data_IF_651640820385
#
_entry.id   IF_651640820385
#
_cell.length_a   1.000
_cell.length_b   1.000
_cell.length_c   1.000
_cell.angle_alpha   90.00
_cell.angle_beta   90.00
_cell.angle_gamma   90.00
#
_symmetry.space_group_name_H-M   'P 1'
#
loop_
_entity.id
_entity.type
_entity.pdbx_description
1 polymer ?
#
# COMPACT_ATOMS: atom_id res chain seq x y z
N UNK A 1 32.33 71.46 -62.74
CA UNK A 1 33.58 71.38 -61.30
C UNK A 1 33.18 70.07 -60.90
N UNK A 2 34.11 68.93 -60.78
CA UNK A 2 34.50 67.93 -59.96
C UNK A 2 33.25 66.88 -59.78
N UNK A 3 33.06 65.99 -59.67
CA UNK A 3 32.91 64.52 -59.46
C UNK A 3 33.88 64.84 -57.71
N UNK A 4 33.18 64.59 -56.62
CA UNK A 4 34.46 63.38 -55.74
C UNK A 4 33.19 62.63 -54.68
N UNK A 5 32.87 61.17 -54.94
CA UNK A 5 32.44 60.14 -54.04
C UNK A 5 32.97 60.25 -52.61
N UNK A 6 31.99 60.00 -51.47
CA UNK A 6 32.25 59.85 -50.05
C UNK A 6 31.48 59.20 -49.75
N UNK A 7 30.71 58.31 -48.89
CA UNK A 7 31.30 56.85 -48.78
C UNK A 7 30.23 56.40 -47.96
N UNK A 8 29.88 54.76 -48.19
CA UNK A 8 29.24 54.00 -47.76
C UNK A 8 29.55 53.52 -46.71
N UNK A 9 29.03 53.13 -45.42
CA UNK A 9 29.04 52.56 -43.80
C UNK A 9 29.38 53.46 -42.70
N UNK A 10 28.54 53.80 -42.73
CA UNK A 10 28.46 53.87 -41.08
C UNK A 10 27.06 53.97 -40.62
N UNK A 11 26.75 53.21 -39.92
CA UNK A 11 26.03 52.69 -38.37
C UNK A 11 24.63 53.34 -38.43
N UNK A 12 23.82 52.60 -38.59
CA UNK A 12 22.14 51.94 -37.99
C UNK A 12 21.66 52.94 -36.78
N UNK A 13 20.93 53.46 -36.91
CA UNK A 13 19.47 52.65 -36.35
C UNK A 13 18.17 53.20 -36.59
N UNK A 14 17.19 53.08 -37.43
CA UNK A 14 15.86 52.96 -37.09
C UNK A 14 15.04 52.37 -35.89
N UNK A 15 14.87 53.70 -35.24
CA UNK A 15 13.64 53.68 -34.11
C UNK A 15 12.59 53.37 -34.78
N UNK A 16 12.10 52.16 -33.96
CA UNK A 16 10.67 51.92 -34.26
C UNK A 16 10.75 49.18 -34.53
N UNK A 17 11.19 49.35 -33.34
CA UNK A 17 10.91 47.96 -33.09
C UNK A 17 9.42 47.98 -32.63
N UNK A 18 8.47 47.07 -33.16
CA UNK A 18 7.28 46.83 -32.22
C UNK A 18 7.40 46.09 -30.79
N UNK A 19 6.53 46.59 -30.05
CA UNK A 19 6.28 46.14 -29.07
C UNK A 19 5.46 44.68 -29.34
N UNK A 20 6.21 44.14 -28.70
CA UNK A 20 5.21 42.63 -28.61
C UNK A 20 4.66 42.27 -27.31
N UNK A 21 3.34 42.55 -27.10
CA UNK A 21 3.09 42.09 -25.85
C UNK A 21 3.34 41.08 -25.39
N UNK A 22 4.04 41.16 -24.73
CA UNK A 22 4.69 39.55 -23.82
C UNK A 22 3.16 38.55 -23.32
N UNK A 23 2.83 38.13 -24.16
CA UNK A 23 1.87 36.82 -23.90
C UNK A 23 2.33 36.19 -22.30
N UNK A 24 1.97 36.42 -21.70
CA UNK A 24 2.36 35.67 -19.80
C UNK A 24 2.72 34.30 -20.15
N UNK A 25 3.66 33.58 -20.19
CA UNK A 25 4.37 32.58 -20.31
C UNK A 25 3.22 31.37 -19.77
N UNK A 26 2.64 30.19 -20.25
CA UNK A 26 1.91 29.12 -19.62
C UNK A 26 2.80 28.92 -18.61
N UNK A 27 2.35 28.97 -17.27
CA UNK A 27 3.16 28.92 -15.89
C UNK A 27 3.02 27.38 -16.00
N UNK A 28 3.69 26.27 -16.58
CA UNK A 28 4.02 25.14 -16.51
C UNK A 28 4.62 25.05 -15.13
N UNK A 29 3.78 24.46 -13.99
CA UNK A 29 4.38 24.34 -12.60
C UNK A 29 5.87 23.15 -12.92
N UNK A 30 6.38 23.94 -12.59
CA UNK A 30 8.40 23.47 -12.62
C UNK A 30 7.88 22.20 -11.81
N UNK A 31 8.73 21.22 -12.54
CA UNK A 31 8.96 19.80 -12.17
C UNK A 31 9.25 19.59 -10.51
N UNK A 32 8.63 19.34 -9.79
CA UNK A 32 9.49 19.65 -8.11
C UNK A 32 10.51 18.46 -8.09
N UNK A 33 11.11 17.81 -9.09
CA UNK A 33 12.55 16.73 -9.31
C UNK A 33 13.64 17.72 -9.23
N UNK A 34 13.34 19.02 -9.99
CA UNK A 34 14.07 20.17 -10.31
C UNK A 34 14.33 20.71 -9.13
N UNK A 35 13.53 20.95 -8.49
CA UNK A 35 13.35 21.92 -7.04
C UNK A 35 14.74 21.57 -5.89
N UNK A 36 14.20 20.19 -5.57
CA UNK A 36 14.83 19.13 -4.81
C UNK A 36 16.46 18.87 -5.11
N UNK A 37 16.32 18.35 -6.61
CA UNK A 37 18.11 18.77 -7.02
C UNK A 37 18.62 19.69 -7.30
N UNK A 38 18.09 21.17 -7.19
CA UNK A 38 18.90 21.96 -7.56
C UNK A 38 19.36 22.36 -6.13
N UNK A 39 18.59 22.28 -4.78
CA UNK A 39 18.83 22.39 -3.73
C UNK A 39 19.58 21.28 -3.01
N UNK A 40 19.76 19.94 -3.12
CA UNK A 40 21.05 18.90 -2.94
C UNK A 40 22.50 19.35 -4.04
N UNK A 41 22.21 19.96 -4.89
CA UNK A 41 23.48 20.27 -5.59
C UNK A 41 24.08 21.49 -5.22
N UNK A 42 23.40 22.00 -4.68
CA UNK A 42 23.76 23.58 -4.73
C UNK A 42 25.01 23.82 -3.36
N UNK A 43 26.22 23.93 -3.92
CA UNK A 43 27.33 24.13 -3.15
C UNK A 43 27.48 25.00 -1.98
N UNK A 44 27.13 26.09 -2.27
CA UNK A 44 26.99 27.44 -1.56
C UNK A 44 26.22 27.23 -0.58
N UNK A 45 25.84 26.02 -0.21
CA UNK A 45 25.02 25.99 1.58
C UNK A 45 25.97 25.05 2.17
N UNK A 46 26.17 25.69 3.16
CA UNK A 46 25.93 24.45 4.42
C UNK A 46 25.28 22.78 4.43
N UNK A 47 26.16 21.88 4.61
CA UNK A 47 25.28 20.52 4.43
C UNK A 47 23.90 20.70 5.02
N UNK A 48 24.27 21.15 6.35
CA UNK A 48 23.10 21.18 7.31
C UNK A 48 21.63 21.83 6.65
N UNK A 49 22.15 22.72 6.29
CA UNK A 49 20.98 24.20 5.55
C UNK A 49 20.28 22.92 4.09
N UNK A 50 21.26 22.15 3.26
CA UNK A 50 20.84 21.64 2.33
C UNK A 50 19.98 20.44 2.59
N UNK A 51 20.28 19.81 3.61
CA UNK A 51 19.27 18.88 4.42
C UNK A 51 18.45 18.99 4.92
N UNK A 52 18.17 20.43 5.78
CA UNK A 52 17.13 20.77 6.24
C UNK A 52 16.23 21.53 5.15
N UNK A 53 16.78 22.01 4.00
CA UNK A 53 15.56 22.70 2.98
C UNK A 53 14.90 21.05 2.09
N UNK A 54 15.86 20.25 1.64
CA UNK A 54 15.23 19.40 0.73
C UNK A 54 14.66 18.88 2.08
N UNK A 55 14.90 18.28 3.20
CA UNK A 55 13.86 17.62 3.97
C UNK A 55 12.41 17.94 4.06
N UNK A 56 12.11 19.31 4.59
CA UNK A 56 11.30 20.22 4.11
C UNK A 56 10.40 20.04 2.72
N UNK A 57 11.02 19.83 1.84
CA UNK A 57 10.40 19.82 0.31
C UNK A 57 10.02 18.85 0.03
N UNK A 58 10.88 17.74 0.57
CA UNK A 58 10.14 16.00 0.75
C UNK A 58 9.54 15.77 0.94
N UNK A 59 9.40 16.41 2.63
CA UNK A 59 8.20 16.45 3.77
C UNK A 59 6.75 16.50 2.82
N UNK A 60 7.03 17.97 2.66
CA UNK A 60 5.81 18.77 1.76
C UNK A 60 4.94 18.02 0.67
N UNK A 61 5.79 16.84 0.00
CA UNK A 61 5.79 16.06 -1.49
C UNK A 61 5.20 14.94 -0.62
N UNK A 62 5.97 14.35 0.23
CA UNK A 62 5.86 13.03 1.01
C UNK A 62 4.23 13.16 1.63
N UNK A 63 3.68 14.50 2.24
CA UNK A 63 2.54 14.48 3.10
C UNK A 63 1.54 14.31 2.26
N UNK A 64 1.25 15.26 1.04
CA UNK A 64 0.67 15.49 -0.16
C UNK A 64 0.09 13.60 -0.52
N UNK A 65 1.08 13.03 -0.40
CA UNK A 65 0.91 12.06 -0.92
C UNK A 65 0.47 10.73 -0.19
N UNK A 66 0.69 10.70 1.51
CA UNK A 66 0.67 9.94 1.90
C UNK A 66 -0.45 10.12 2.93
N UNK A 67 -1.07 11.56 3.55
CA UNK A 67 -2.19 11.62 3.81
C UNK A 67 -3.42 11.58 3.33
N UNK A 68 -3.47 11.69 1.80
CA UNK A 68 -5.08 11.46 1.41
C UNK A 68 -5.19 10.03 1.52
N UNK A 69 -3.77 9.02 1.20
CA UNK A 69 -3.71 7.81 1.49
C UNK A 69 -4.40 7.12 2.39
N UNK A 70 -3.77 7.86 3.18
CA UNK A 70 -4.13 7.27 4.68
C UNK A 70 -5.61 7.50 5.44
N UNK A 71 -6.07 8.99 4.66
CA UNK A 71 -7.21 9.19 5.04
C UNK A 71 -8.14 7.94 4.16
N UNK A 72 -8.34 7.66 3.05
CA UNK A 72 -8.71 6.51 2.31
C UNK A 72 -8.34 5.13 2.77
N UNK A 73 -7.13 5.10 3.12
CA UNK A 73 -7.31 3.69 3.96
C UNK A 73 -7.90 3.28 5.74
N UNK A 74 -8.18 4.88 5.98
CA UNK A 74 -8.74 5.03 7.25
C UNK A 74 -10.44 4.55 6.73
N UNK A 75 -11.10 5.65 5.66
CA UNK A 75 -12.60 5.13 5.62
C UNK A 75 -12.55 3.75 5.30
N UNK A 76 -11.73 3.38 4.08
CA UNK A 76 -11.67 1.11 3.80
C UNK A 76 -11.87 1.16 5.08
N UNK A 77 -11.10 1.41 6.04
CA UNK A 77 -11.13 0.32 7.44
C UNK A 77 -12.26 0.22 8.26
N UNK A 78 -12.61 1.79 8.11
CA UNK A 78 -14.09 2.37 8.85
C UNK A 78 -15.39 1.31 8.27
N UNK A 79 -15.04 1.30 6.87
CA UNK A 79 -16.20 0.63 6.31
C UNK A 79 -16.02 -1.00 6.48
N UNK A 80 -15.31 -1.89 6.75
CA UNK A 80 -15.44 -2.82 7.16
C UNK A 80 -15.63 -3.04 8.80
N UNK A 81 -14.91 -2.05 9.69
CA UNK A 81 -15.85 -2.31 10.93
C UNK A 81 -16.91 -1.48 11.03
N UNK A 82 -17.71 -1.00 10.29
CA UNK A 82 -19.13 -1.10 10.29
C UNK A 82 -19.89 -2.08 10.02
N UNK A 83 -19.25 -2.75 9.42
CA UNK A 83 -20.00 -4.25 8.69
C UNK A 83 -19.69 -5.43 9.65
N UNK A 84 -18.38 -5.11 10.85
CA UNK A 84 -18.10 -5.91 11.89
C UNK A 84 -18.97 -5.59 13.10
N UNK A 85 -19.44 -4.30 12.94
CA UNK A 85 -20.26 -3.62 14.56
C UNK A 85 -22.02 -4.49 13.85
N UNK A 86 -22.07 -4.08 12.87
CA UNK A 86 -23.25 -5.09 12.27
C UNK A 86 -24.13 -6.10 12.56
N UNK A 87 -22.42 -7.36 12.30
CA UNK A 87 -22.46 -8.68 11.75
C UNK A 87 -22.07 -9.18 13.64
N UNK A 88 -21.24 -8.36 14.53
CA UNK A 88 -20.17 -8.89 15.78
C UNK A 88 -19.13 -9.11 14.77
N UNK A 89 -18.15 -9.02 15.94
CA UNK A 89 -16.52 -8.57 15.90
C UNK A 89 -15.97 -9.61 14.86
N UNK A 90 -15.22 -9.32 14.09
CA UNK A 90 -14.03 -9.64 13.59
C UNK A 90 -12.79 -9.25 12.95
N UNK A 91 -11.78 -8.63 13.18
CA UNK A 91 -10.55 -7.99 12.45
C UNK A 91 -10.09 -8.01 10.98
N UNK A 92 -9.54 -7.03 10.67
CA UNK A 92 -8.87 -7.39 9.12
C UNK A 92 -7.51 -6.78 9.12
N UNK A 93 -6.94 -7.59 8.16
CA UNK A 93 -5.46 -7.34 7.95
C UNK A 93 -5.61 -6.77 6.05
N UNK A 94 -5.29 -5.80 5.68
CA UNK A 94 -4.43 -5.40 4.71
C UNK A 94 -3.47 -4.24 4.60
N UNK A 95 -1.70 -4.62 4.52
CA UNK A 95 -0.98 -3.82 3.97
C UNK A 95 -0.04 -4.23 3.23
N UNK A 96 0.11 -3.99 1.99
CA UNK A 96 1.44 -5.16 1.31
C UNK A 96 1.71 -4.03 -0.30
N UNK A 97 0.03 -3.69 -0.58
CA UNK A 97 0.54 -3.17 -2.16
C UNK A 97 1.14 -1.64 -2.55
N UNK A 98 1.84 -1.38 -1.40
CA UNK A 98 2.09 0.46 -1.62
C UNK A 98 3.07 0.39 -2.49
N UNK A 99 3.57 -0.31 -2.90
CA UNK A 99 5.12 0.79 -4.07
C UNK A 99 5.59 -0.10 -5.22
N UNK A 100 4.29 -0.45 -6.00
CA UNK A 100 4.67 -0.39 -7.55
C UNK A 100 4.75 0.64 -8.19
N UNK A 101 4.67 1.87 -7.94
CA UNK A 101 4.16 2.96 -9.16
C UNK A 101 5.54 3.96 -9.05
N UNK A 102 6.01 3.67 -10.05
CA UNK A 102 7.34 4.65 -10.67
C UNK A 102 7.57 4.40 -12.34
N UNK A 103 7.15 3.95 -13.33
CA UNK A 103 7.97 4.05 -14.54
C UNK A 103 6.94 4.67 -15.32
N UNK A 104 7.55 5.66 -16.59
CA UNK A 104 6.61 6.26 -18.11
C UNK A 104 5.59 6.53 -17.85
N UNK A 105 4.87 7.28 -18.47
CA UNK A 105 3.75 7.77 -19.36
C UNK A 105 2.70 6.54 -19.75
N UNK A 106 3.81 5.63 -20.22
CA UNK A 106 2.80 4.28 -20.83
C UNK A 106 2.68 3.20 -20.55
N UNK A 107 3.82 3.08 -19.23
CA UNK A 107 3.73 1.67 -18.70
C UNK A 107 2.57 2.01 -17.41
N UNK A 108 2.36 3.22 -17.46
CA UNK A 108 1.18 3.13 -16.06
C UNK A 108 0.13 2.61 -16.44
N UNK A 109 -0.40 2.52 -17.69
CA UNK A 109 -1.87 1.64 -18.55
C UNK A 109 -1.54 0.10 -18.45
N UNK A 110 -0.57 0.09 -19.53
CA UNK A 110 0.14 -1.76 -19.31
C UNK A 110 0.24 -2.02 -18.02
N UNK A 111 1.36 -1.23 -16.84
CA UNK A 111 1.29 -1.76 -15.38
C UNK A 111 -0.06 -1.96 -14.77
N UNK A 112 -1.07 -1.64 -14.95
CA UNK A 112 -1.99 -1.91 -14.37
C UNK A 112 -2.90 -2.69 -14.85
N UNK A 113 -2.81 -2.61 -16.29
CA UNK A 113 -3.92 -3.87 -17.02
C UNK A 113 -3.38 -5.38 -16.70
N UNK A 114 -1.83 -5.37 -16.78
CA UNK A 114 -1.19 -6.39 -16.27
C UNK A 114 -1.32 -6.76 -14.74
N UNK A 115 -1.52 -6.15 -14.23
CA UNK A 115 -1.95 -6.20 -12.45
C UNK A 115 -2.81 -7.19 -12.22
N UNK A 116 -4.32 -5.99 -12.81
CA UNK A 116 -4.97 -6.51 -12.74
C UNK A 116 -5.78 -7.72 -13.16
N UNK A 117 -5.04 -8.57 -14.63
CA UNK A 117 -5.40 -9.51 -15.50
C UNK A 117 -4.43 -10.96 -14.55
N UNK A 118 -3.37 -11.06 -13.86
CA UNK A 118 -3.15 -11.68 -12.78
C UNK A 118 -3.36 -11.44 -11.31
N UNK A 119 -3.97 -10.08 -11.03
CA UNK A 119 -4.65 -10.49 -9.60
C UNK A 119 -6.36 -11.25 -9.89
N UNK A 120 -6.64 -10.85 -10.65
CA UNK A 120 -7.97 -11.39 -11.58
C UNK A 120 -7.57 -13.05 -11.45
N UNK A 121 -6.90 -13.36 -12.49
CA UNK A 121 -6.44 -14.52 -12.42
C UNK A 121 -5.97 -15.40 -10.77
N UNK A 122 -5.11 -14.54 -10.03
CA UNK A 122 -4.48 -15.49 -8.72
C UNK A 122 -6.10 -15.69 -7.57
N UNK A 123 -7.21 -14.95 -8.16
CA UNK A 123 -8.17 -14.16 -7.28
C UNK A 123 -8.89 -16.09 -7.93
N UNK A 124 -8.78 -16.55 -8.80
CA UNK A 124 -9.64 -17.74 -8.72
C UNK A 124 -9.74 -19.19 -7.86
N UNK A 125 -7.88 -19.64 -7.60
CA UNK A 125 -7.51 -20.42 -6.83
C UNK A 125 -8.47 -19.93 -4.98
N UNK A 126 -7.97 -18.40 -5.26
CA UNK A 126 -8.32 -17.96 -3.92
C UNK A 126 -10.12 -18.32 -3.40
N UNK A 127 -10.85 -18.03 -4.79
CA UNK A 127 -12.31 -18.30 -4.76
C UNK A 127 -12.30 -19.98 -4.26
N UNK A 128 -11.66 -20.83 -4.88
CA UNK A 128 -11.77 -22.35 -4.46
C UNK A 128 -12.21 -22.68 -3.16
N UNK A 129 -10.86 -22.02 -2.51
CA UNK A 129 -10.97 -22.30 -1.05
C UNK A 129 -11.78 -21.28 -0.41
N UNK A 130 -12.58 -19.85 -0.66
CA UNK A 130 -13.61 -19.18 -0.37
C UNK A 130 -14.98 -20.39 -0.32
N UNK A 131 -15.11 -20.92 -1.55
CA UNK A 131 -16.25 -22.30 -1.92
C UNK A 131 -16.43 -23.30 -0.64
N UNK A 132 -14.66 -23.99 -0.74
CA UNK A 132 -14.85 -25.12 0.37
C UNK A 132 -14.48 -24.60 2.09
N UNK A 133 -14.83 -22.91 2.11
CA UNK A 133 -14.58 -22.55 3.54
C UNK A 133 -15.26 -24.05 4.76
N UNK A 134 -16.37 -23.81 4.29
CA UNK A 134 -17.62 -24.71 5.08
C UNK A 134 -16.50 -26.55 5.80
N UNK A 135 -16.34 -27.34 4.95
CA UNK A 135 -15.18 -28.01 4.78
C UNK A 135 -14.29 -27.90 5.58
N UNK A 136 -13.44 -26.77 5.11
CA UNK A 136 -11.98 -26.32 5.87
C UNK A 136 -11.97 -26.37 7.26
N UNK A 137 -13.10 -25.48 7.35
CA UNK A 137 -13.25 -25.06 9.08
C UNK A 137 -13.80 -26.57 9.76
N UNK A 138 -14.49 -27.13 9.28
CA UNK A 138 -15.16 -28.40 9.69
C UNK A 138 -13.70 -29.36 9.91
N UNK A 139 -12.83 -29.17 9.28
CA UNK A 139 -11.31 -29.93 9.11
C UNK A 139 -10.63 -29.79 10.06
N UNK A 140 -10.48 -28.34 10.27
CA UNK A 140 -9.88 -27.67 11.34
C UNK A 140 -10.57 -27.88 12.49
N UNK A 141 -11.49 -28.26 12.73
CA UNK A 141 -12.17 -29.02 13.99
C UNK A 141 -13.26 -28.04 14.36
N UNK A 142 -13.92 -26.87 13.76
CA UNK A 142 -14.89 -26.08 14.14
C UNK A 142 -16.30 -26.96 13.95
N UNK A 143 -16.80 -26.33 15.06
CA UNK A 143 -18.36 -27.00 15.44
C UNK A 143 -19.12 -26.58 14.02
N UNK A 144 -20.03 -27.66 13.58
CA UNK A 144 -20.71 -27.91 12.27
C UNK A 144 -21.73 -25.97 12.23
N UNK A 145 -22.24 -25.20 13.16
CA UNK A 145 -22.79 -24.55 13.37
C UNK A 145 -22.31 -22.85 12.95
N UNK A 146 -20.54 -23.10 13.64
CA UNK A 146 -20.30 -22.14 13.80
C UNK A 146 -19.45 -22.01 12.03
N UNK A 147 -19.37 -23.48 11.23
CA UNK A 147 -18.13 -23.34 10.22
C UNK A 147 -19.50 -23.31 9.17
N UNK A 148 -20.87 -23.57 9.29
CA UNK A 148 -21.73 -22.55 8.76
C UNK A 148 -21.96 -21.42 8.47
N UNK A 149 -22.06 -20.55 9.46
CA UNK A 149 -22.21 -18.95 9.75
C UNK A 149 -21.02 -18.68 9.12
N UNK A 150 -19.85 -19.07 9.30
CA UNK A 150 -18.72 -17.76 8.69
C UNK A 150 -18.35 -18.56 6.87
N UNK A 151 -19.15 -19.87 6.83
CA UNK A 151 -19.39 -20.07 5.25
C UNK A 151 -19.93 -18.99 4.49
N UNK A 152 -21.41 -18.67 5.28
CA UNK A 152 -22.31 -17.78 4.72
C UNK A 152 -21.59 -16.27 4.17
N UNK A 153 -20.96 -16.20 5.20
CA UNK A 153 -20.42 -14.84 5.38
C UNK A 153 -19.43 -15.02 4.05
N UNK A 154 -17.96 -15.56 4.29
CA UNK A 154 -17.51 -15.99 3.06
C UNK A 154 -17.55 -16.30 1.88
N UNK A 155 -18.94 -16.81 1.84
CA UNK A 155 -19.55 -16.74 0.68
C UNK A 155 -20.10 -15.32 -0.65
N UNK A 156 -20.62 -14.72 0.55
CA UNK A 156 -20.81 -13.33 -0.04
C UNK A 156 -19.94 -12.20 -0.04
N UNK A 157 -18.47 -13.08 0.49
CA UNK A 157 -17.32 -11.80 0.39
C UNK A 157 -16.48 -12.63 -1.04
N UNK A 158 -17.04 -13.78 -1.76
CA UNK A 158 -16.19 -13.87 -2.80
C UNK A 158 -16.04 -12.84 -4.43
N UNK A 159 -17.17 -12.03 -4.63
CA UNK A 159 -17.10 -10.84 -5.29
C UNK A 159 -16.33 -9.94 -5.22
N UNK A 160 -15.69 -9.50 -3.55
CA UNK A 160 -14.94 -8.79 -2.83
C UNK A 160 -13.49 -9.16 -3.21
N UNK A 161 -12.73 -10.25 -3.56
CA UNK A 161 -11.53 -10.71 -3.88
C UNK A 161 -11.58 -10.37 -5.17
N UNK A 162 -12.55 -10.39 -6.02
CA UNK A 162 -11.94 -9.68 -7.75
C UNK A 162 -12.47 -8.30 -7.41
N UNK A 163 -13.11 -7.02 -6.68
CA UNK A 163 -12.91 -5.96 -6.41
C UNK A 163 -11.86 -5.63 -6.25
N UNK A 164 -10.71 -6.30 -5.14
CA UNK A 164 -9.57 -5.77 -4.19
C UNK A 164 -8.91 -6.07 -5.52
N UNK A 165 -8.62 -7.39 -6.23
CA UNK A 165 -7.90 -7.16 -7.56
C UNK A 165 -8.20 -6.09 -8.59
N UNK A 166 -8.83 -5.66 -8.70
CA UNK A 166 -8.67 -4.72 -9.56
C UNK A 166 -8.41 -3.09 -8.87
N UNK A 167 -9.28 -3.18 -7.43
CA UNK A 167 -8.94 -2.07 -6.70
C UNK A 167 -7.41 -1.52 -6.65
N UNK A 168 -6.28 -2.67 -6.42
CA UNK A 168 -5.23 -2.45 -6.28
C UNK A 168 -4.30 -1.77 -7.30
N UNK A 169 -3.96 -2.20 -8.50
CA UNK A 169 -3.87 -1.75 -9.34
C UNK A 169 -4.36 -0.39 -9.91
N UNK A 170 -5.98 0.12 -9.75
CA UNK A 170 -6.20 1.32 -10.33
C UNK A 170 -5.67 2.43 -9.31
N UNK A 171 -5.45 1.69 -7.47
CA UNK A 171 -5.13 2.96 -6.66
C UNK A 171 -3.51 3.33 -6.68
N UNK A 172 -2.92 2.21 -7.32
CA UNK A 172 -1.26 2.35 -7.57
C UNK A 172 -1.32 2.91 -9.15
N UNK A 173 -1.84 3.60 -10.09
CA UNK A 173 -2.25 3.89 -11.01
C UNK A 173 -2.32 5.61 -10.76
N UNK A 174 -3.51 5.61 -9.71
CA UNK A 174 -4.20 7.01 -9.29
C UNK A 174 -2.70 7.76 -8.59
N UNK A 175 -2.05 6.83 -7.51
CA UNK A 175 -1.05 7.27 -6.29
C UNK A 175 0.31 7.71 -6.68
N UNK A 176 0.53 7.01 -7.87
CA UNK A 176 1.86 6.96 -8.38
C UNK A 176 1.84 8.26 -9.69
N UNK A 177 0.19 9.21 -10.00
CA UNK A 177 0.53 10.13 -10.62
C UNK A 177 0.27 11.80 -9.45
N UNK A 178 0.12 11.22 -8.25
CA UNK A 178 -0.34 12.02 -6.98
C UNK A 178 -1.70 11.90 -7.11
N UNK A 179 -2.81 11.41 -8.03
CA UNK A 179 -3.76 11.67 -7.60
C UNK A 179 -4.83 11.07 -6.43
N UNK A 180 -4.92 11.57 -5.46
CA UNK A 180 -5.74 11.09 -4.82
C UNK A 180 -6.69 11.40 -4.01
N UNK A 181 -6.72 12.46 -4.43
CA UNK A 181 -8.64 13.25 -3.61
C UNK A 181 -9.60 12.68 -4.30
N UNK A 182 -9.67 11.79 -5.45
CA UNK A 182 -11.10 11.79 -6.02
C UNK A 182 -11.45 9.81 -5.22
N UNK A 183 -10.51 8.97 -4.86
CA UNK A 183 -11.07 8.04 -4.03
C UNK A 183 -11.21 8.20 -3.08
N UNK A 184 -10.16 9.31 -2.05
CA UNK A 184 -11.26 9.70 -0.81
C UNK A 184 -12.49 10.35 -0.55
N UNK A 185 -12.93 11.33 -1.69
CA UNK A 185 -14.19 11.02 -1.75
C UNK A 185 -15.43 9.95 -2.12
N UNK A 186 -14.75 9.28 -3.32
CA UNK A 186 -15.35 7.92 -3.33
C UNK A 186 -15.48 7.24 -2.24
N UNK A 187 -14.50 6.79 -1.49
CA UNK A 187 -14.55 6.29 -0.38
C UNK A 187 -15.61 6.57 0.71
N UNK A 188 -15.64 7.49 1.02
CA UNK A 188 -16.65 8.64 1.81
C UNK A 188 -17.85 8.49 1.67
N UNK A 189 -18.23 8.77 0.28
CA UNK A 189 -19.83 8.10 0.14
C UNK A 189 -20.20 7.30 -0.21
N UNK A 190 -18.98 6.26 -0.47
CA UNK A 190 -19.04 5.09 -0.49
C UNK A 190 -19.58 4.37 1.06
N UNK A 191 -19.06 4.53 1.93
CA UNK A 191 -19.10 4.55 3.40
C UNK A 191 -20.54 5.08 3.84
N UNK A 192 -21.41 6.50 3.62
CA UNK A 192 -22.38 6.60 3.77
C UNK A 192 -23.52 5.56 3.31
N UNK A 193 -23.31 4.92 1.97
CA UNK A 193 -23.93 4.32 1.28
C UNK A 193 -24.24 2.34 1.82
N UNK A 194 -22.79 2.15 2.27
CA UNK A 194 -22.40 0.96 2.76
C UNK A 194 -22.89 0.88 3.95
N UNK A 195 -23.00 1.98 5.33
CA UNK A 195 -23.46 1.74 6.53
C UNK A 195 -25.01 2.01 6.26
N UNK A 196 -26.12 2.29 5.48
CA UNK A 196 -27.38 2.91 5.27
C UNK A 196 -27.76 1.43 4.87
N UNK A 197 -27.45 0.94 3.45
CA UNK A 197 -27.48 -0.49 3.28
C UNK A 197 -27.48 -1.62 3.68
N UNK A 198 -26.06 -1.72 4.78
CA UNK A 198 -26.05 -2.50 5.21
C UNK A 198 -27.09 -2.84 6.40
N UNK A 199 -27.64 -2.07 7.44
CA UNK A 199 -28.83 -1.88 7.81
C UNK A 199 -29.87 -2.30 7.51
N UNK A 200 -30.09 -1.97 5.85
CA UNK A 200 -31.30 -2.09 5.08
C UNK A 200 -31.39 -3.64 4.50
N UNK A 201 -30.23 -4.69 4.48
CA UNK A 201 -30.20 -5.68 4.29
C UNK A 201 -30.20 -6.50 5.20
N UNK A 202 -29.55 -6.37 6.12
CA UNK A 202 -29.63 -6.98 7.68
C UNK A 202 -30.99 -6.70 8.78
N UNK A 203 -31.51 -5.91 9.00
CA UNK A 203 -32.50 -5.61 9.55
C UNK A 203 -33.59 -5.37 8.89
N UNK A 204 -33.83 -4.85 7.75
CA UNK A 204 -35.76 -4.49 7.25
C UNK A 204 -35.63 -5.88 6.13
N UNK A 205 -34.82 -6.14 5.74
CA UNK A 205 -35.12 -7.24 4.74
C UNK A 205 -34.40 -8.44 5.09
N UNK A 206 -34.16 -8.79 6.34
CA UNK A 206 -33.59 -9.84 6.94
C UNK A 206 -32.47 -10.63 6.18
N UNK A 207 -31.39 -10.56 5.55
CA UNK A 207 -30.75 -11.20 4.73
C UNK A 207 -29.43 -11.47 5.86
N UNK A 208 -29.45 -11.25 6.98
CA UNK A 208 -28.37 -11.43 7.98
C UNK A 208 -27.37 -11.16 7.63
N UNK A 209 -26.25 -12.55 7.79
CA UNK A 209 -24.41 -12.15 7.51
C UNK A 209 -24.28 -12.37 5.99
N UNK A 210 -25.52 -13.35 5.17
CA UNK A 210 -25.49 -13.29 3.78
C UNK A 210 -24.91 -11.50 3.05
N UNK A 211 -26.51 -10.67 3.70
CA UNK A 211 -26.73 -9.37 3.58
C UNK A 211 -25.46 -8.28 3.76
N UNK A 212 -24.66 -8.58 4.98
CA UNK A 212 -23.59 -7.96 5.64
C UNK A 212 -22.69 -7.93 4.20
N UNK A 213 -22.21 -9.33 4.33
CA UNK A 213 -20.80 -10.18 3.42
C UNK A 213 -21.33 -9.28 2.12
N UNK A 214 -22.38 -9.52 1.01
CA UNK A 214 -23.16 -8.86 -0.12
C UNK A 214 -22.41 -7.32 -0.40
N UNK A 215 -23.47 -6.71 1.00
CA UNK A 215 -22.91 -5.18 1.00
C UNK A 215 -21.58 -4.86 0.76
N UNK A 216 -20.97 -5.88 2.12
CA UNK A 216 -19.52 -4.85 2.43
C UNK A 216 -18.48 -5.11 0.67
N UNK A 217 -18.51 -6.13 -0.27
CA UNK A 217 -18.74 -6.70 -1.70
C UNK A 217 -18.80 -6.03 -2.50
N UNK A 218 -20.21 -5.49 -2.78
CA UNK A 218 -20.67 -4.11 -3.11
C UNK A 218 -20.02 -3.07 -3.41
N UNK A 219 -19.44 -2.72 -1.73
CA UNK A 219 -19.16 -1.35 -1.84
C UNK A 219 -17.59 -1.00 -2.24
N UNK A 220 -17.08 -2.56 -2.04
CA UNK A 220 -15.70 -2.51 -3.14
C UNK A 220 -15.98 -2.52 -4.73
N UNK A 221 -16.87 -2.70 -4.58
CA UNK A 221 -17.31 -2.54 -6.37
C UNK A 221 -17.89 -1.29 -6.86
N UNK A 222 -18.37 -0.43 -5.94
CA UNK A 222 -18.68 1.04 -6.09
C UNK A 222 -17.60 1.76 -6.32
N UNK A 223 -16.57 1.27 -4.81
CA UNK A 223 -14.94 1.98 -5.01
C UNK A 223 -14.33 1.85 -6.27
N UNK A 224 -14.18 0.78 -7.20
CA UNK A 224 -13.71 0.34 -7.85
C UNK A 224 -14.21 1.21 -9.78
N UNK A 225 -15.43 0.94 -9.22
CA UNK A 225 -16.45 1.22 -10.99
C UNK A 225 -15.88 3.28 -10.85
N UNK A 226 -16.43 3.77 -9.01
CA UNK A 226 -16.05 5.21 -9.39
C UNK A 226 -14.37 5.51 -9.70
N UNK A 227 -13.91 4.80 -9.33
CA UNK A 227 -11.85 5.00 -9.81
C UNK A 227 -12.14 5.11 -11.09
N UNK A 228 -12.73 3.36 -11.33
CA UNK A 228 -11.87 3.23 -12.89
C UNK A 228 -12.97 4.84 -13.34
N UNK A 229 -14.36 5.15 -13.54
CA UNK A 229 -15.08 6.23 -13.83
C UNK A 229 -14.31 7.18 -14.05
N UNK A 230 -13.37 8.02 -13.27
CA UNK A 230 -12.70 8.87 -12.69
C UNK A 230 -11.86 9.07 -13.97
N UNK A 231 -10.90 7.68 -14.15
CA UNK A 231 -9.48 7.29 -14.76
C UNK A 231 -9.98 7.50 -16.58
N UNK A 232 -11.06 7.41 -16.85
CA UNK A 232 -11.95 7.38 -17.86
C UNK A 232 -11.76 8.78 -18.26
N UNK A 233 -12.55 9.74 -17.68
CA UNK A 233 -13.33 11.33 -17.72
C UNK A 233 -12.25 12.37 -17.64
N UNK A 234 -11.41 11.73 -16.32
CA UNK A 234 -10.69 13.08 -16.19
C UNK A 234 -9.18 13.36 -17.06
N UNK A 235 -9.00 14.87 -17.39
CA UNK A 235 -8.32 15.52 -17.99
C UNK A 235 -6.84 15.15 -17.66
N UNK A 236 -6.62 14.57 -16.10
CA UNK A 236 -5.67 14.28 -15.44
C UNK A 236 -4.69 12.99 -15.99
N UNK A 237 -5.53 11.82 -15.95
CA UNK A 237 -5.78 10.81 -16.49
C UNK A 237 -5.30 10.39 -18.10
N UNK A 238 -5.69 11.47 -18.98
CA UNK A 238 -5.88 11.37 -20.43
C UNK A 238 -4.54 10.77 -21.49
N UNK A 239 -3.07 11.69 -21.10
CA UNK A 239 -2.15 11.58 -21.21
C UNK A 239 -1.13 9.70 -20.58
N UNK A 240 -1.83 9.39 -19.32
CA UNK A 240 -1.11 8.27 -18.74
C UNK A 240 -2.00 6.66 -19.20
N UNK A 241 -3.70 7.51 -19.63
CA UNK A 241 -4.64 6.72 -19.65
C UNK A 241 -5.26 6.11 -21.39
N UNK A 242 -3.99 5.25 -22.24
CA UNK A 242 -4.73 5.28 -23.49
C UNK A 242 -5.35 4.24 -24.21
N UNK A 243 -6.16 3.95 -23.08
CA UNK A 243 -7.61 2.79 -23.68
C UNK A 243 -7.16 1.58 -23.74
N UNK A 244 -7.82 0.33 -23.83
CA UNK A 244 -7.37 -1.28 -23.72
C UNK A 244 -6.49 -1.43 -25.12
N UNK A 245 -5.76 -2.53 -24.68
CA UNK A 245 -5.04 -2.85 -25.59
C UNK A 245 -4.17 -4.37 -25.50
N UNK A 246 -4.38 -5.12 -26.71
CA UNK A 246 -3.87 -6.75 -26.65
C UNK A 246 -2.64 -6.42 -26.01
N UNK A 247 -1.44 -5.94 -26.19
CA UNK A 247 -0.31 -5.28 -25.69
C UNK A 247 -0.51 -5.56 -24.13
N UNK A 248 -1.36 -5.69 -23.11
CA UNK A 248 -1.12 -5.96 -21.86
C UNK A 248 -1.41 -7.18 -21.58
N UNK A 249 -1.49 -8.32 -22.24
CA UNK A 249 -0.99 -9.48 -22.55
C UNK A 249 0.05 -9.92 -23.04
N UNK A 250 1.12 -9.11 -23.09
CA UNK A 250 2.37 -9.61 -23.53
C UNK A 250 3.65 -9.09 -21.82
N UNK A 251 4.46 -10.40 -22.04
CA UNK A 251 5.53 -9.97 -20.72
C UNK A 251 4.62 -10.69 -19.31
N UNK A 252 3.57 -11.29 -19.30
CA UNK A 252 2.91 -11.54 -17.98
C UNK A 252 3.26 -12.27 -16.90
N UNK A 253 4.55 -12.86 -17.82
CA UNK A 253 5.21 -13.89 -16.76
C UNK A 253 6.72 -13.34 -16.23
N UNK A 254 6.97 -12.64 -16.74
CA UNK A 254 8.04 -11.76 -16.42
C UNK A 254 7.46 -10.88 -15.24
N UNK A 255 6.47 -10.03 -15.53
CA UNK A 255 5.76 -9.34 -14.35
C UNK A 255 5.48 -9.83 -13.20
N UNK A 256 4.57 -11.50 -13.86
CA UNK A 256 4.77 -12.50 -12.61
C UNK A 256 5.47 -12.98 -11.49
N UNK A 257 7.03 -12.95 -12.07
CA UNK A 257 8.22 -13.48 -11.59
C UNK A 257 8.60 -12.49 -10.89
N UNK A 258 8.17 -11.12 -11.47
CA UNK A 258 8.66 -10.15 -9.94
C UNK A 258 7.93 -9.89 -9.53
N UNK A 259 6.41 -10.45 -9.59
CA UNK A 259 5.69 -9.76 -8.39
C UNK A 259 4.94 -11.31 -7.28
N UNK A 260 6.31 -12.37 -7.58
CA UNK A 260 5.93 -13.15 -6.71
C UNK A 260 7.00 -12.95 -5.48
N UNK A 261 8.18 -12.18 -5.90
CA UNK A 261 9.25 -11.82 -4.49
C UNK A 261 8.69 -11.03 -3.70
N UNK A 262 7.92 -9.96 -4.05
CA UNK A 262 6.97 -9.07 -3.12
C UNK A 262 5.60 -9.81 -2.74
N UNK A 263 4.98 -10.68 -3.65
CA UNK A 263 4.11 -11.73 -2.87
C UNK A 263 4.72 -12.37 -1.73
N UNK A 264 5.95 -13.21 -1.53
CA UNK A 264 6.51 -13.93 -0.66
C UNK A 264 7.01 -13.15 0.80
N UNK A 265 7.39 -11.88 0.38
CA UNK A 265 8.27 -11.08 1.18
C UNK A 265 6.96 -10.37 2.33
N UNK A 266 5.75 -10.24 1.95
CA UNK A 266 4.40 -9.54 2.85
C UNK A 266 3.95 -11.24 3.56
N UNK A 267 3.45 -12.15 2.27
CA UNK A 267 3.07 -13.40 3.31
C UNK A 267 4.09 -13.68 4.49
N UNK A 268 4.80 -13.54 4.38
CA UNK A 268 5.97 -13.52 5.26
C UNK A 268 6.24 -12.98 6.53
N UNK A 269 6.10 -11.74 6.02
CA UNK A 269 5.70 -10.84 7.08
C UNK A 269 4.15 -10.82 8.01
N UNK A 270 3.31 -11.42 7.17
CA UNK A 270 1.94 -11.70 7.48
C UNK A 270 1.21 -12.81 8.75
N UNK A 271 1.99 -13.99 8.10
CA UNK A 271 2.03 -14.94 8.66
C UNK A 271 2.97 -14.94 9.85
N UNK A 272 4.19 -14.54 9.65
CA UNK A 272 4.70 -14.33 11.28
C UNK A 272 4.09 -13.61 12.42
N UNK A 273 2.86 -12.91 12.16
CA UNK A 273 2.28 -12.24 13.25
C UNK A 273 0.91 -13.54 13.46
N UNK A 274 0.55 -13.65 11.89
CA UNK A 274 -0.67 -15.21 12.58
C UNK A 274 -0.02 -15.81 13.51
N UNK A 275 1.24 -16.73 12.67
CA UNK A 275 1.86 -17.78 13.81
C UNK A 275 1.19 -17.40 15.25
N UNK A 276 1.96 -16.60 15.54
CA UNK A 276 2.43 -16.07 16.84
C UNK A 276 1.38 -15.99 17.59
N UNK A 277 0.07 -15.12 17.00
CA UNK A 277 -1.38 -14.81 17.79
C UNK A 277 -1.79 -16.96 17.69
N UNK A 278 -1.60 -17.58 16.90
CA UNK A 278 -2.41 -18.70 16.76
C UNK A 278 -1.61 -19.77 17.89
N UNK A 279 0.06 -19.46 18.29
CA UNK A 279 0.44 -19.99 19.41
C UNK A 279 0.13 -19.76 20.20
N UNK A 280 0.07 -18.42 20.84
CA UNK A 280 -1.01 -17.38 21.67
C UNK A 280 -2.08 -18.33 22.26
N UNK A 281 -2.83 -18.80 21.35
CA UNK A 281 -4.12 -19.83 21.54
C UNK A 281 -3.48 -20.76 22.36
N UNK A 282 -2.67 -21.34 22.26
CA UNK A 282 -2.29 -22.63 23.33
C UNK A 282 -1.75 -22.72 24.48
N UNK A 283 -1.69 -21.20 24.82
CA UNK A 283 -1.30 -20.80 26.74
C UNK A 283 -2.49 -21.56 27.06
N UNK A 284 -2.27 -21.48 28.66
CA UNK A 284 -3.45 -21.84 29.41
C UNK A 284 -4.96 -21.09 29.69
N UNK A 285 -4.58 -20.02 29.46
CA UNK A 285 -5.41 -18.94 29.49
C UNK A 285 -5.46 -18.44 28.14
N UNK A 286 -6.10 -18.83 26.98
CA UNK A 286 -6.24 -18.66 25.76
C UNK A 286 -7.04 -17.29 25.34
N UNK A 287 -7.69 -17.06 25.76
CA UNK A 287 -9.21 -16.12 26.15
C UNK A 287 -8.69 -15.01 26.52
N UNK A 288 -8.02 -14.44 27.65
CA UNK A 288 -7.25 -13.38 28.11
C UNK A 288 -6.17 -13.23 27.21
N UNK A 289 -5.38 -14.08 26.90
CA UNK A 289 -3.99 -13.83 26.50
C UNK A 289 -4.36 -13.43 24.47
N UNK A 290 -5.36 -13.71 24.12
CA UNK A 290 -6.10 -13.56 22.56
C UNK A 290 -6.66 -11.75 22.79
N UNK A 291 -7.48 -12.13 23.68
CA UNK A 291 -8.03 -10.40 23.95
C UNK A 291 -7.25 -9.77 24.42
N UNK A 292 -6.62 -9.91 24.79
CA UNK A 292 -4.98 -8.97 25.42
C UNK A 292 -4.46 -8.45 24.12
N UNK A 293 -3.50 -9.35 23.37
CA UNK A 293 -3.33 -9.29 22.18
C UNK A 293 -4.03 -8.25 21.27
N UNK A 294 -5.42 -8.70 21.02
CA UNK A 294 -6.12 -8.07 19.78
C UNK A 294 -6.53 -6.52 20.21
N UNK A 295 -6.10 -5.93 21.84
CA UNK A 295 -5.89 -4.17 22.19
C UNK A 295 -7.65 -4.05 21.90
N UNK A 296 -8.36 -4.75 22.49
CA UNK A 296 -10.00 -3.57 22.12
C UNK A 296 -10.46 -3.58 23.42
N UNK A 297 -9.68 -2.24 23.82
CA UNK A 297 -10.43 -1.96 25.31
C UNK A 297 -11.88 -1.08 24.98
N UNK A 298 -11.80 -0.90 24.14
CA UNK A 298 -13.38 -0.67 23.52
C UNK A 298 -14.86 -1.32 23.55
N UNK A 299 -14.11 -3.35 23.54
CA UNK A 299 -15.23 -4.03 23.67
C UNK A 299 -14.63 -4.91 24.14
N UNK A 300 -14.20 -5.05 25.58
CA UNK A 300 -14.38 -5.75 26.63
C UNK A 300 -14.56 -5.17 28.44
N UNK A 301 -16.21 -5.44 28.75
CA UNK A 301 -15.74 -5.07 29.87
C UNK A 301 -15.62 -5.84 31.25
N UNK A 302 -14.86 -6.66 31.07
CA UNK A 302 -13.55 -7.16 31.80
C UNK A 302 -12.72 -6.75 32.30
N UNK A 303 -12.49 -6.53 33.96
CA UNK A 303 -11.47 -6.18 34.81
C UNK A 303 -10.19 -6.51 34.35
N UNK A 304 -10.33 -8.14 34.27
CA UNK A 304 -9.38 -9.23 33.85
C UNK A 304 -8.38 -8.42 32.67
N UNK A 305 -9.09 -8.56 31.67
CA UNK A 305 -8.82 -8.08 30.37
C UNK A 305 -7.97 -6.72 29.88
N UNK A 306 -9.21 -5.35 30.83
CA UNK A 306 -8.01 -4.52 30.87
C UNK A 306 -6.59 -4.22 31.69
N UNK A 307 -6.68 -5.27 32.84
CA UNK A 307 -5.13 -5.06 33.54
C UNK A 307 -4.10 -5.75 32.58
N UNK A 308 -4.88 -7.18 31.65
CA UNK A 308 -4.02 -7.87 30.92
C UNK A 308 -3.51 -7.15 29.56
N UNK A 309 -4.42 -5.92 29.41
CA UNK A 309 -4.25 -5.20 28.29
C UNK A 309 -3.00 -4.15 29.08
N UNK A 310 -3.62 -3.43 30.28
CA UNK A 310 -2.63 -2.60 30.38
C UNK A 310 -1.23 -2.90 30.79
N UNK A 311 -1.04 -4.72 31.03
CA UNK A 311 0.21 -4.90 30.62
C UNK A 311 1.30 -5.46 29.81
N UNK A 312 0.11 -5.16 28.85
CA UNK A 312 0.51 -5.41 27.31
C UNK A 312 1.18 -4.02 26.80
N UNK A 313 0.51 -2.83 27.09
CA UNK A 313 0.47 -1.55 26.50
C UNK A 313 1.99 -1.09 26.37
N UNK A 314 2.68 -1.25 26.64
CA UNK A 314 4.29 -1.30 26.46
C UNK A 314 4.68 -1.97 25.74
N UNK A 315 4.40 -2.88 25.08
CA UNK A 315 4.63 -3.64 24.06
C UNK A 315 4.04 -3.39 22.80
N UNK A 316 2.78 -2.71 23.00
CA UNK A 316 2.13 -2.23 22.08
C UNK A 316 2.58 -0.88 21.79
N UNK A 317 2.95 -0.10 22.33
CA UNK A 317 3.47 1.06 22.08
C UNK A 317 5.26 1.07 21.29
N UNK A 318 5.88 -0.21 21.98
CA UNK A 318 7.39 -0.28 20.77
C UNK A 318 6.82 -0.74 19.75
N UNK A 319 5.46 -1.83 19.89
CA UNK A 319 4.93 -2.33 18.49
C UNK A 319 4.53 -1.04 17.34
N UNK A 320 4.01 -0.16 17.65
CA UNK A 320 3.52 0.83 16.93
C UNK A 320 4.62 1.86 16.13
N UNK A 321 5.91 2.04 17.05
CA UNK A 321 7.02 2.60 16.84
C UNK A 321 7.61 1.92 15.84
N UNK A 322 7.74 0.52 16.02
CA UNK A 322 8.48 -0.92 14.88
C UNK A 322 7.78 -1.09 13.32
N UNK A 323 6.25 -1.24 13.67
CA UNK A 323 5.40 -0.48 13.03
C UNK A 323 5.20 0.43 12.24
N UNK A 324 6.25 1.33 12.42
CA UNK A 324 5.86 3.17 11.61
C UNK A 324 6.66 2.76 10.81
N UNK A 325 7.99 2.46 11.22
CA UNK A 325 9.60 2.51 10.44
C UNK A 325 9.27 1.21 9.36
N UNK A 326 9.17 -0.47 10.05
CA UNK A 326 9.20 -1.46 9.03
C UNK A 326 8.52 -0.79 7.34
N UNK A 327 7.29 -0.37 7.59
CA UNK A 327 6.68 -0.23 6.03
C UNK A 327 7.34 0.43 5.43
N UNK A 328 8.14 1.70 6.10
CA UNK A 328 8.70 3.09 5.13
C UNK A 328 10.37 1.65 4.19
N UNK A 329 10.71 1.26 5.07
CA UNK A 329 11.92 0.25 4.87
C UNK A 329 11.33 -0.92 3.82
N UNK A 330 10.14 -1.58 4.15
CA UNK A 330 9.92 -2.33 2.62
C UNK A 330 9.51 -1.85 1.40
N UNK A 331 9.07 -0.76 1.95
CA UNK A 331 8.42 0.00 0.94
C UNK A 331 9.74 0.77 -0.35
N UNK A 332 10.73 1.13 0.44
CA UNK A 332 12.36 1.26 0.16
C UNK A 332 12.60 0.33 -0.89
N UNK A 333 12.80 -0.83 -0.01
CA UNK A 333 12.55 -1.94 -0.33
C UNK A 333 12.45 -2.86 -1.94
N UNK A 334 11.19 -2.38 -1.74
CA UNK A 334 10.19 -2.71 -3.22
C UNK A 334 10.62 -2.09 -4.50
N UNK A 335 10.69 -0.40 -3.80
CA UNK A 335 11.27 0.71 -4.85
C UNK A 335 12.41 0.10 -5.54
N UNK A 336 13.29 -0.70 -4.76
CA UNK A 336 14.63 -0.73 -5.36
C UNK A 336 14.68 -1.97 -5.77
N UNK A 337 13.79 -2.97 -5.84
CA UNK A 337 13.52 -4.58 -6.69
C UNK A 337 14.06 -5.18 -5.50
N UNK A 338 14.44 -4.90 -3.96
CA UNK A 338 15.37 -5.78 -2.91
C UNK A 338 14.41 -6.87 -2.50
N UNK A 339 13.34 -7.32 -2.86
CA UNK A 339 11.75 -7.88 -2.43
C UNK A 339 12.26 -9.05 -1.78
N UNK A 340 13.14 -9.88 -2.89
CA UNK A 340 13.73 -11.07 -2.95
C UNK A 340 14.75 -11.73 -1.42
N UNK A 341 15.84 -10.58 -1.71
CA UNK A 341 16.32 -10.11 -0.36
C UNK A 341 15.93 -9.70 0.89
N UNK A 342 14.47 -9.05 1.10
CA UNK A 342 13.58 -8.99 2.20
C UNK A 342 13.38 -10.34 2.89
N UNK A 343 12.85 -10.92 1.98
CA UNK A 343 12.08 -12.12 1.82
C UNK A 343 13.01 -13.25 2.56
N UNK A 344 14.25 -13.22 2.50
CA UNK A 344 15.12 -14.04 2.77
C UNK A 344 15.62 -13.70 4.14
N UNK A 345 15.62 -12.50 4.69
CA UNK A 345 15.77 -11.68 6.09
C UNK A 345 14.42 -12.00 7.06
N UNK A 346 13.44 -11.82 5.94
CA UNK A 346 12.06 -12.61 6.83
C UNK A 346 12.05 -13.65 7.60
N UNK A 347 12.34 -14.43 6.91
CA UNK A 347 12.51 -16.06 6.64
C UNK A 347 13.62 -16.31 8.26
N UNK A 348 14.72 -15.41 8.20
CA UNK A 348 15.81 -15.39 9.13
C UNK A 348 15.27 -14.95 10.41
N UNK A 349 14.26 -13.81 10.74
CA UNK A 349 14.25 -12.78 11.52
C UNK A 349 13.01 -13.45 12.14
N UNK A 350 11.90 -13.31 11.38
CA UNK A 350 10.77 -13.89 11.56
C UNK A 350 10.54 -15.29 12.26
N UNK A 351 11.11 -16.48 11.66
CA UNK A 351 10.66 -17.84 11.69
C UNK A 351 11.45 -18.53 12.28
N UNK A 352 13.25 -17.75 11.66
CA UNK A 352 14.70 -18.72 12.74
C UNK A 352 14.63 -18.30 14.10
N UNK A 353 14.24 -16.79 14.08
CA UNK A 353 15.10 -15.81 15.61
C UNK A 353 13.07 -16.08 16.39
N UNK A 354 12.76 -15.29 15.89
CA UNK A 354 11.27 -14.90 16.35
C UNK A 354 10.02 -15.60 16.78
N UNK A 355 9.96 -16.58 15.93
CA UNK A 355 8.96 -17.45 16.73
C UNK A 355 9.42 -18.74 17.76
N UNK A 356 10.31 -18.67 17.83
CA UNK A 356 11.24 -20.08 18.75
C UNK A 356 11.39 -18.88 20.01
N UNK A 357 11.84 -17.57 19.74
CA UNK A 357 11.96 -16.99 20.77
C UNK A 357 10.76 -16.73 21.50
N UNK A 358 9.56 -16.52 20.81
CA UNK A 358 8.26 -15.95 21.18
C UNK A 358 7.61 -17.26 22.14
N UNK A 359 7.66 -18.29 21.67
CA UNK A 359 7.35 -19.81 22.28
C UNK A 359 8.33 -20.12 23.46
N UNK A 360 9.69 -20.13 23.51
CA UNK A 360 10.04 -20.47 24.35
C UNK A 360 10.22 -19.20 25.68
N UNK A 361 9.74 -17.75 25.19
CA UNK A 361 9.26 -17.08 26.37
C UNK A 361 7.91 -17.40 27.07
N UNK A 362 7.35 -17.67 26.09
CA UNK A 362 6.02 -17.49 26.07
C UNK A 362 6.08 -18.89 27.61
N UNK A 363 5.91 -20.23 26.78
CA UNK A 363 6.15 -21.37 27.63
C UNK A 363 6.93 -21.96 28.98
N UNK A 364 8.37 -21.66 28.17
CA UNK A 364 9.57 -22.32 28.85
C UNK A 364 9.48 -20.97 30.49
N UNK A 365 9.24 -19.91 30.02
CA UNK A 365 9.61 -18.60 30.82
C UNK A 365 8.48 -18.48 31.92
N UNK A 366 7.15 -19.40 31.35
CA UNK A 366 5.63 -18.83 31.84
C UNK A 366 5.40 -17.21 31.77
N UNK A 367 6.14 -16.77 30.31
CA UNK A 367 5.52 -14.91 30.44
C UNK A 367 4.49 -14.81 29.34
N UNK A 368 3.90 -15.97 29.20
CA UNK A 368 2.70 -16.41 28.46
C UNK A 368 2.65 -15.14 27.05
N UNK A 369 1.62 -14.76 27.30
CA UNK A 369 1.27 -13.18 26.13
C UNK A 369 2.73 -12.32 26.21
N UNK A 370 3.02 -11.93 27.16
CA UNK A 370 4.65 -11.16 27.14
C UNK A 370 5.32 -11.67 26.38
N UNK A 371 5.57 -13.34 27.10
CA UNK A 371 7.01 -13.87 26.45
C UNK A 371 6.35 -13.78 24.60
N UNK A 372 5.20 -14.09 24.17
CA UNK A 372 4.74 -14.12 22.44
C UNK A 372 4.88 -13.07 21.86
N UNK A 373 4.50 -11.81 22.91
CA UNK A 373 4.83 -10.73 21.90
C UNK A 373 5.98 -10.23 22.13
N UNK A 374 6.91 -10.62 22.94
CA UNK A 374 8.49 -10.28 23.20
C UNK A 374 9.36 -10.80 21.66
N UNK A 375 8.93 -12.28 21.21
CA UNK A 375 8.91 -12.83 20.65
C UNK A 375 8.51 -11.96 19.18
N UNK A 376 7.50 -11.35 19.05
CA UNK A 376 6.94 -10.80 17.87
C UNK A 376 7.94 -9.46 17.37
N UNK A 377 8.45 -8.24 18.89
CA UNK A 377 8.63 -7.76 18.82
C UNK A 377 10.50 -8.17 18.07
N UNK A 378 10.90 -8.88 18.72
CA UNK A 378 12.41 -9.46 18.56
C UNK A 378 13.06 -9.63 17.35
N UNK A 379 11.85 -10.62 16.49
CA UNK A 379 11.86 -10.86 14.87
C UNK A 379 12.01 -9.32 14.46
N UNK A 380 10.39 -8.73 14.82
CA UNK A 380 10.16 -7.32 13.75
C UNK A 380 12.05 -6.32 14.18
N UNK A 381 12.35 -6.35 14.89
CA UNK A 381 13.25 -5.28 15.72
C UNK A 381 14.42 -5.76 14.98
N UNK A 382 14.88 -7.26 14.93
CA UNK A 382 16.40 -7.38 13.57
C UNK A 382 16.25 -7.29 12.33
N UNK A 383 15.22 -7.93 12.06
CA UNK A 383 14.20 -7.47 11.19
C UNK A 383 14.65 -5.76 9.81
N UNK A 384 13.76 -4.66 11.39
CA UNK A 384 14.47 -3.59 11.53
C UNK A 384 15.73 -2.76 10.88
N UNK A 385 16.58 -3.47 12.04
CA UNK A 385 17.76 -3.26 12.06
C UNK A 385 18.62 -3.48 10.96
N UNK A 386 18.41 -4.95 10.34
CA UNK A 386 19.29 -5.12 9.20
C UNK A 386 18.71 -4.41 7.90
N UNK A 387 17.74 -3.95 7.82
CA UNK A 387 17.04 -3.24 6.59
C UNK A 387 17.57 -1.69 6.67
N UNK A 388 17.81 -1.14 7.89
CA UNK A 388 18.20 0.36 8.16
C UNK A 388 19.46 0.01 7.69
N UNK A 389 20.58 -1.12 8.28
CA UNK A 389 21.96 -1.14 7.88
C UNK A 389 22.21 -1.35 6.71
N UNK A 390 21.22 -1.67 5.61
CA UNK A 390 21.59 -1.74 4.54
C UNK A 390 21.18 -1.09 3.64
N UNK A 391 19.92 -0.23 3.89
CA UNK A 391 19.72 1.35 3.38
C UNK A 391 20.92 2.48 3.12
N UNK A 392 21.02 2.27 4.48
CA UNK A 392 22.29 3.02 4.74
C UNK A 392 23.58 3.35 4.44
N UNK A 393 24.41 1.74 3.89
CA UNK A 393 25.28 1.03 2.95
C UNK A 393 25.02 1.18 2.09
N UNK A 394 23.69 1.33 1.14
CA UNK A 394 23.54 1.62 -0.42
C UNK A 394 23.95 2.60 -1.03
N UNK A 395 24.76 2.16 -2.31
CA UNK A 395 25.01 3.54 -2.94
C UNK A 395 23.76 3.49 -4.34
N UNK A 396 23.23 4.44 -3.58
CA UNK A 396 22.06 5.40 -4.37
C UNK A 396 22.13 5.59 -6.08
N UNK A 397 23.60 5.84 -6.36
CA UNK A 397 23.75 6.18 -7.49
C UNK A 397 23.64 5.09 -8.68
N UNK A 398 24.27 3.63 -8.01
CA UNK A 398 24.22 1.99 -8.76
C UNK A 398 23.02 1.93 -8.70
N UNK A 399 21.91 2.33 -7.41
CA UNK A 399 20.42 2.35 -7.81
C UNK A 399 19.71 2.82 -9.09
N UNK A 400 20.26 4.28 -8.86
CA UNK A 400 19.61 5.01 -9.64
C UNK A 400 19.83 4.34 -11.19
N UNK A 401 21.41 4.02 -11.50
CA UNK A 401 21.76 3.23 -12.71
C UNK A 401 20.90 2.18 -13.20
N UNK A 402 20.91 1.37 -11.83
CA UNK A 402 20.29 -0.03 -12.24
C UNK A 402 18.81 0.47 -12.51
N UNK A 403 18.04 1.26 -12.08
CA UNK A 403 16.31 1.66 -12.36
C UNK A 403 16.53 2.48 -13.46
N UNK A 404 17.47 2.69 -14.11
CA UNK A 404 17.48 3.75 -15.42
C UNK A 404 17.37 2.31 -16.66
N UNK A 405 18.44 1.20 -16.20
CA UNK A 405 18.17 0.69 -17.39
C UNK A 405 16.91 -0.57 -17.07
N UNK A 406 16.51 -0.45 -16.46
CA UNK A 406 15.09 -1.49 -16.18
C UNK A 406 14.32 -0.91 -17.43
N UNK A 407 13.88 0.67 -17.18
CA UNK A 407 13.41 1.62 -17.38
C UNK A 407 13.46 1.52 -19.48
N UNK A 408 14.97 1.40 -19.58
CA UNK A 408 15.29 1.76 -21.20
C UNK A 408 15.24 0.39 -21.89
N UNK A 409 15.23 -1.25 -21.05
CA UNK A 409 14.98 -1.89 -21.50
C UNK A 409 13.11 -2.50 -21.67
N UNK A 410 12.57 -1.79 -20.63
CA UNK A 410 10.78 -1.99 -21.46
C UNK A 410 10.27 -0.35 -22.09
N UNK A 411 11.21 0.06 -22.37
CA UNK A 411 11.00 1.26 -23.81
C UNK A 411 11.51 0.56 -24.74
N UNK A 412 12.32 -0.35 -24.60
CA UNK A 412 12.96 -1.03 -26.40
C UNK A 412 14.02 -0.30 -27.02
N UNK A 413 14.54 0.27 -26.21
CA UNK A 413 15.78 1.61 -26.46
C UNK A 413 16.60 0.58 -26.67
N UNK A 414 17.47 -1.07 -25.96
CA UNK A 414 18.52 -1.49 -26.07
C UNK A 414 18.32 -2.43 -27.19
N UNK A 415 17.39 -2.23 -28.42
CA UNK A 415 17.30 -3.11 -29.40
C UNK A 415 17.78 -2.86 -30.56
N UNK A 416 18.75 -1.64 -30.66
CA UNK A 416 18.95 -1.38 -32.11
C UNK A 416 20.89 -1.37 -31.73
#
# INVERSE_FOLDING_TARGET
>A
MSMESINNNDLHEPILVKKELASPSPISPKPISSELEDTLSNSDLPYFRRFQSATCLELSTLFRLAAPAVVVYLLNNVTSMSTQIFCGHLGNLQLAAASLGNTGIQVFAYGLMRSTILLMATGVPLTVIYIFSKPILILLGESEPIASAAAVFVYGLIPQIFAYAANFPIQKFLQAQSIVFPSAYISAATLVVHVLFTWVLVYVVGWGLLGASLMLSASWWIIVIGQFVYILWSDKCKETWTGFSSQAFSGLWDFLKLSIASAVMLCLETWYYQILVLIAGLLDNPEIALDALSVCYAFTDGITVSNAVSELTPFLAVSIILNGVQPVLSGVAVGCGWQAFVAYVNVGCYYIIGVPLGAVLGFKFNLGAKGIWSGMIGGTLIQTLILLWVTFRTDWNKEVEKARSRLDTWEGKTSR
#
